data_IF_970247533653
#
_entry.id   IF_970247533653
#
_cell.length_a   1.000
_cell.length_b   1.000
_cell.length_c   1.000
_cell.angle_alpha   90.00
_cell.angle_beta   90.00
_cell.angle_gamma   90.00
#
_symmetry.space_group_name_H-M   'P 1'
#
loop_
_entity.id
_entity.type
_entity.pdbx_description
1 polymer ?
#
# COMPACT_ATOMS: atom_id res chain seq x y z
N UNK A 1 13.32 13.18 16.44
CA UNK A 1 12.41 13.80 15.56
C UNK A 1 10.59 13.92 16.21
N UNK A 2 9.89 14.95 15.58
CA UNK A 2 8.53 15.26 16.48
C UNK A 2 8.06 14.08 15.50
N UNK A 3 7.07 13.47 16.00
CA UNK A 3 6.12 12.87 15.16
C UNK A 3 5.40 13.46 14.35
N UNK A 4 4.59 14.95 14.78
CA UNK A 4 4.48 15.75 13.74
C UNK A 4 5.24 16.04 12.24
N UNK A 5 6.69 15.77 12.39
CA UNK A 5 7.65 15.90 11.28
C UNK A 5 7.47 14.64 10.39
N UNK A 6 7.13 13.60 11.44
CA UNK A 6 6.96 12.14 10.66
C UNK A 6 6.47 11.94 10.03
N UNK A 7 5.18 12.58 10.41
CA UNK A 7 3.65 12.54 9.79
C UNK A 7 3.63 13.21 8.12
N UNK A 8 4.10 14.18 8.33
CA UNK A 8 4.53 15.38 7.13
C UNK A 8 5.71 14.52 6.39
N UNK A 9 6.71 14.06 6.71
CA UNK A 9 7.68 12.88 5.73
C UNK A 9 6.68 11.63 4.99
N UNK A 10 6.11 11.10 5.86
CA UNK A 10 5.19 10.04 5.10
C UNK A 10 3.80 10.45 4.31
N UNK A 11 3.38 11.84 4.41
CA UNK A 11 2.96 12.17 3.83
C UNK A 11 3.26 12.73 1.61
N UNK A 12 5.03 12.72 1.61
CA UNK A 12 5.36 13.03 0.38
C UNK A 12 5.02 11.58 -0.28
N UNK A 13 5.69 10.32 0.71
CA UNK A 13 5.68 9.15 -0.03
C UNK A 13 3.86 8.47 -0.23
N UNK A 14 3.31 8.92 0.82
CA UNK A 14 2.39 8.47 0.04
C UNK A 14 1.33 8.93 -1.10
N UNK A 15 1.97 10.28 -1.38
CA UNK A 15 1.44 10.78 -2.58
C UNK A 15 1.85 10.61 -3.52
N UNK A 16 3.49 10.49 -3.71
CA UNK A 16 3.98 9.80 -5.05
C UNK A 16 3.65 8.13 -5.03
N UNK A 17 3.16 7.63 -4.45
CA UNK A 17 2.93 6.15 -4.30
C UNK A 17 1.47 5.92 -5.41
N UNK A 18 0.57 6.91 -4.16
CA UNK A 18 -0.66 7.50 -5.47
C UNK A 18 -0.23 7.30 -7.06
N UNK A 19 0.68 8.75 -7.55
CA UNK A 19 0.81 8.69 -8.99
C UNK A 19 1.64 7.59 -9.42
N UNK A 20 2.10 6.61 -9.02
CA UNK A 20 3.06 5.51 -9.07
C UNK A 20 2.20 4.22 -9.22
N UNK A 21 1.12 4.39 -8.72
CA UNK A 21 -0.21 3.12 -8.43
C UNK A 21 -0.98 3.92 -10.19
N UNK A 22 -1.20 5.06 -10.03
CA UNK A 22 -1.79 5.14 -11.38
C UNK A 22 -1.45 5.54 -12.89
N UNK A 23 0.16 5.39 -12.60
CA UNK A 23 1.21 5.70 -13.57
C UNK A 23 0.88 4.72 -15.13
N UNK A 24 0.28 4.79 -16.07
CA UNK A 24 0.24 4.31 -17.68
C UNK A 24 1.46 3.32 -18.05
N UNK A 25 1.02 2.13 -17.69
CA UNK A 25 2.23 1.27 -18.73
C UNK A 25 3.02 1.30 -19.93
N UNK A 26 4.18 1.28 -20.20
CA UNK A 26 4.47 1.22 -21.74
C UNK A 26 3.22 -0.01 -22.23
N UNK A 27 3.12 0.56 -23.34
CA UNK A 27 2.46 -0.24 -24.62
C UNK A 27 2.89 -1.53 -24.66
N UNK A 28 2.43 -2.79 -24.10
CA UNK A 28 2.22 -4.18 -23.88
C UNK A 28 0.90 -4.38 -24.44
N UNK A 29 0.94 -5.95 -24.93
CA UNK A 29 -0.37 -6.57 -26.15
C UNK A 29 -0.92 -6.94 -24.33
N UNK A 30 -1.95 -5.95 -24.59
CA UNK A 30 -3.19 -6.66 -23.22
C UNK A 30 -4.42 -7.04 -24.11
N UNK A 31 -5.16 -7.92 -23.12
CA UNK A 31 -6.18 -8.13 -24.17
C UNK A 31 -7.58 -7.10 -23.75
N UNK A 32 -7.53 -7.01 -22.60
CA UNK A 32 -8.15 -5.97 -21.96
C UNK A 32 -7.12 -4.24 -21.59
N UNK A 33 -7.57 -3.57 -22.23
CA UNK A 33 -7.28 -2.24 -21.75
C UNK A 33 -7.52 -1.14 -20.68
N UNK A 34 -6.78 -1.02 -19.43
CA UNK A 34 -7.34 -0.92 -18.76
C UNK A 34 -6.99 0.96 -19.08
N UNK A 35 -7.85 2.04 -18.53
CA UNK A 35 -7.26 3.50 -18.59
C UNK A 35 -6.54 3.48 -17.24
N UNK A 36 -4.97 4.17 -17.06
CA UNK A 36 -4.88 4.01 -16.20
C UNK A 36 -5.36 4.86 -14.62
N UNK A 37 -6.52 6.05 -14.46
CA UNK A 37 -7.17 5.86 -13.58
C UNK A 37 -7.69 4.60 -13.11
N UNK A 38 -8.73 3.63 -13.87
CA UNK A 38 -8.78 2.95 -13.42
C UNK A 38 -8.05 1.64 -12.71
N UNK A 39 -7.18 1.36 -13.64
CA UNK A 39 -5.86 0.74 -12.67
C UNK A 39 -5.52 1.25 -11.52
N UNK A 40 -5.45 2.91 -11.46
CA UNK A 40 -5.22 3.17 -10.19
C UNK A 40 -6.28 3.36 -9.09
N UNK A 41 -7.44 3.21 -9.96
CA UNK A 41 -8.75 2.78 -8.74
C UNK A 41 -8.76 1.52 -8.04
N UNK A 42 -8.65 0.60 -8.60
CA UNK A 42 -8.44 -0.96 -8.57
C UNK A 42 -7.08 -1.31 -7.26
N UNK A 43 -6.03 -0.95 -7.88
CA UNK A 43 -4.82 -0.86 -7.29
C UNK A 43 -4.83 -0.35 -6.11
N UNK A 44 -5.29 0.76 -5.97
CA UNK A 44 -5.67 1.77 -4.55
C UNK A 44 -6.31 1.62 -3.74
N UNK A 45 -7.35 0.79 -4.40
CA UNK A 45 -8.36 0.24 -3.65
C UNK A 45 -8.55 -1.52 -2.49
N UNK A 46 -7.44 -2.09 -4.04
CA UNK A 46 -7.03 -3.26 -3.44
C UNK A 46 -6.01 -3.05 -2.37
N UNK A 47 -5.02 -1.64 -2.37
CA UNK A 47 -3.72 -1.83 -1.84
C UNK A 47 -4.59 -1.45 -0.24
N UNK A 48 -5.21 -0.47 -0.16
CA UNK A 48 -6.17 -0.34 1.09
C UNK A 48 -6.88 -1.26 1.64
N UNK A 49 -7.88 -2.20 1.04
CA UNK A 49 -8.24 -3.14 1.79
C UNK A 49 -7.53 -3.95 2.23
N UNK A 50 -6.03 -4.64 1.61
CA UNK A 50 -5.40 -5.81 1.69
C UNK A 50 -4.54 -4.84 3.27
N UNK A 51 -4.51 -3.30 3.26
CA UNK A 51 -3.55 -3.23 3.94
C UNK A 51 -3.85 -2.70 5.54
N UNK A 52 -5.46 -2.86 5.34
CA UNK A 52 -6.37 -2.42 6.69
C UNK A 52 -6.37 -4.04 7.05
N UNK A 53 -7.05 -5.01 6.30
CA UNK A 53 -7.32 -6.19 6.59
C UNK A 53 -6.06 -7.04 7.59
N UNK A 54 -4.72 -6.64 7.05
CA UNK A 54 -3.48 -7.58 7.42
C UNK A 54 -3.27 -6.47 9.01
N UNK A 55 -3.17 -5.19 8.83
CA UNK A 55 -2.62 -4.43 9.53
C UNK A 55 -4.17 -4.42 11.31
N UNK A 56 -5.29 -5.14 10.44
CA UNK A 56 -6.34 -5.66 11.83
C UNK A 56 -5.79 -7.20 11.65
N UNK A 57 -5.51 -7.71 11.24
CA UNK A 57 -5.31 -9.42 11.81
C UNK A 57 -3.78 -9.52 12.22
N UNK A 58 -2.99 -8.89 11.66
CA UNK A 58 -1.88 -9.07 11.96
C UNK A 58 -1.59 -8.73 14.02
N UNK A 59 -2.73 -8.24 14.46
CA UNK A 59 -2.90 -8.43 16.11
C UNK A 59 -1.66 -7.26 16.71
N UNK A 60 -0.27 -6.83 16.24
CA UNK A 60 0.47 -6.63 16.87
C UNK A 60 0.94 -6.35 17.81
N UNK A 61 1.00 -6.81 18.98
CA UNK A 61 0.62 -5.84 20.22
C UNK A 61 1.13 -4.35 20.48
N UNK A 62 0.22 -3.68 21.16
CA UNK A 62 0.25 -2.34 20.78
C UNK A 62 0.79 -1.59 22.03
N UNK A 63 0.06 -2.13 22.99
CA UNK A 63 0.21 -1.73 24.94
C UNK A 63 1.41 -0.87 24.97
N UNK A 64 2.30 -1.09 24.72
CA UNK A 64 3.67 -0.33 24.25
C UNK A 64 4.35 0.84 23.29
N UNK A 65 4.02 0.51 22.25
CA UNK A 65 4.66 0.95 20.97
C UNK A 65 4.61 2.58 20.78
N UNK A 66 3.76 3.24 22.13
CA UNK A 66 3.92 4.79 21.47
C UNK A 66 5.29 5.58 21.93
N UNK A 67 6.04 4.25 22.39
CA UNK A 67 7.58 5.02 23.09
C UNK A 67 8.84 4.87 21.91
N UNK A 68 8.14 4.57 20.41
CA UNK A 68 9.29 3.64 19.43
C UNK A 68 8.79 3.95 18.30
N UNK A 69 8.59 5.28 17.99
CA UNK A 69 8.23 5.44 16.45
C UNK A 69 9.19 4.82 15.19
N UNK A 70 10.36 3.94 15.40
CA UNK A 70 10.65 3.52 14.39
C UNK A 70 10.05 1.99 14.70
N UNK A 71 9.67 1.18 15.38
CA UNK A 71 8.92 0.16 15.85
C UNK A 71 7.44 0.33 15.15
N UNK A 72 6.92 1.32 14.63
CA UNK A 72 5.63 1.88 14.68
C UNK A 72 5.74 1.67 12.72
N UNK A 73 6.86 2.10 12.49
CA UNK A 73 7.35 2.10 10.96
C UNK A 73 7.89 1.25 10.50
N UNK A 74 8.60 -0.18 11.25
CA UNK A 74 8.68 -1.42 10.72
C UNK A 74 7.65 -2.03 10.66
N UNK A 75 6.26 -2.54 11.69
CA UNK A 75 5.50 -3.01 11.38
C UNK A 75 4.60 -2.45 10.29
N UNK A 76 4.85 -1.36 10.43
CA UNK A 76 3.78 -0.53 9.12
C UNK A 76 4.54 -1.05 7.93
N UNK A 77 6.22 -1.18 7.69
CA UNK A 77 6.36 -2.26 6.41
C UNK A 77 6.23 -3.62 6.25
N UNK A 78 6.57 -4.04 7.05
CA UNK A 78 5.78 -5.87 6.98
C UNK A 78 4.44 -5.62 6.33
N UNK A 79 3.47 -5.28 7.17
CA UNK A 79 2.36 -4.92 6.75
C UNK A 79 2.48 -4.76 5.47
N UNK A 80 2.74 -3.35 4.73
CA UNK A 80 2.37 -3.27 3.38
C UNK A 80 3.51 -4.14 2.57
N UNK A 81 4.41 -4.80 3.21
CA UNK A 81 4.70 -6.23 2.18
C UNK A 81 3.92 -7.05 1.79
N UNK A 82 3.24 -7.46 3.05
CA UNK A 82 2.47 -8.92 3.05
C UNK A 82 1.35 -8.29 2.00
N UNK A 83 0.74 -7.13 2.09
CA UNK A 83 -0.41 -6.78 1.48
C UNK A 83 -0.20 -6.63 0.34
N UNK A 84 1.05 -5.99 -0.34
CA UNK A 84 1.52 -6.35 -1.74
C UNK A 84 1.43 -7.62 -2.23
N UNK A 85 1.76 -8.44 -1.89
CA UNK A 85 2.10 -9.32 -2.14
C UNK A 85 0.30 -9.96 -2.30
N UNK A 86 -0.80 -9.76 -1.45
CA UNK A 86 -1.84 -10.33 -1.65
C UNK A 86 -2.60 -9.02 -2.87
N UNK A 87 -2.12 -8.25 -3.28
CA UNK A 87 -2.57 -7.11 -4.26
C UNK A 87 -1.88 -8.35 -5.58
N UNK A 88 -0.73 -8.27 -5.29
CA UNK A 88 0.20 -9.03 -6.32
C UNK A 88 -0.65 -10.04 -7.08
N UNK A 89 -0.82 -11.30 -5.99
CA UNK A 89 -1.70 -12.30 -6.02
C UNK A 89 -3.37 -12.05 -6.99
N UNK A 90 -4.11 -11.10 -6.39
CA UNK A 90 -4.79 -10.54 -7.14
C UNK A 90 -4.92 -10.33 -8.41
N UNK A 91 -3.43 -9.29 -8.90
CA UNK A 91 -3.27 -8.91 -9.73
C UNK A 91 -2.98 -10.24 -11.37
N UNK A 92 -2.09 -10.97 -10.76
CA UNK A 92 -1.67 -12.04 -11.28
C UNK A 92 -2.59 -13.12 -11.62
N UNK A 93 -3.97 -13.29 -10.78
CA UNK A 93 -4.98 -14.20 -11.11
C UNK A 93 -5.69 -13.48 -12.44
N UNK A 94 -5.83 -11.61 -12.35
CA UNK A 94 -6.78 -11.42 -13.14
C UNK A 94 -5.98 -11.15 -14.77
N UNK A 95 -4.33 -11.10 -14.99
CA UNK A 95 -3.78 -11.26 -15.86
C UNK A 95 -4.46 -12.74 -16.56
N UNK A 96 -3.95 -13.64 -15.84
CA UNK A 96 -4.43 -15.37 -16.20
C UNK A 96 -5.53 -15.35 -16.55
N UNK A 97 -6.65 -14.83 -15.65
CA UNK A 97 -8.61 -14.93 -15.95
C UNK A 97 -8.67 -14.14 -17.13
N UNK A 98 -9.07 -12.92 -16.88
CA UNK A 98 -9.36 -11.66 -17.25
C UNK A 98 -8.28 -10.94 -18.83
N UNK A 99 -7.08 -11.40 -18.73
CA UNK A 99 -6.38 -11.07 -20.10
C UNK A 99 -5.80 -9.23 -19.82
N UNK A 100 -5.76 -8.97 -18.12
CA UNK A 100 -5.23 -7.38 -17.59
C UNK A 100 -3.63 -7.33 -18.35
N UNK A 101 -3.22 -6.23 -18.12
CA UNK A 101 -2.05 -5.79 -18.09
C UNK A 101 -1.06 -6.01 -17.52
N UNK A 102 0.16 -6.67 -17.53
CA UNK A 102 1.02 -6.93 -16.55
C UNK A 102 1.88 -5.76 -15.99
N UNK A 103 2.20 -5.56 -14.36
CA UNK A 103 2.28 -4.31 -13.81
C UNK A 103 3.54 -3.94 -13.85
N UNK A 104 3.67 -2.81 -14.30
CA UNK A 104 4.86 -2.09 -13.98
C UNK A 104 5.83 -2.44 -12.60
N UNK A 105 7.06 -2.38 -12.49
CA UNK A 105 7.63 -2.50 -11.27
C UNK A 105 7.55 -1.30 -10.26
N UNK A 106 7.08 0.23 -11.36
CA UNK A 106 6.77 1.38 -10.13
C UNK A 106 5.45 0.91 -9.95
N UNK A 107 4.63 0.31 -10.31
CA UNK A 107 3.00 0.37 -9.86
C UNK A 107 3.33 -0.74 -8.46
N UNK A 108 4.15 -1.97 -8.71
CA UNK A 108 4.76 -2.89 -7.08
C UNK A 108 5.19 -1.68 -6.20
N UNK A 109 5.62 -1.03 -6.68
CA UNK A 109 6.67 -0.04 -5.19
C UNK A 109 6.07 0.84 -4.66
N UNK A 110 4.71 1.37 -5.80
CA UNK A 110 3.89 2.46 -5.53
C UNK A 110 2.93 1.83 -4.53
N UNK A 111 2.61 0.20 -4.43
CA UNK A 111 1.27 -0.11 -3.97
C UNK A 111 2.29 -0.13 -2.47
N UNK A 112 3.55 -0.91 -2.39
CA UNK A 112 4.09 -1.23 -0.89
C UNK A 112 4.31 0.18 -0.63
N UNK A 113 4.94 1.48 -1.22
CA UNK A 113 4.80 2.39 -0.50
C UNK A 113 3.54 2.80 -0.13
N UNK A 114 2.55 2.65 -0.57
CA UNK A 114 1.31 3.36 -0.37
C UNK A 114 0.77 2.39 1.02
N UNK A 115 1.18 1.12 0.82
CA UNK A 115 0.64 0.11 2.03
C UNK A 115 1.27 0.70 3.16
N UNK A 116 3.00 0.77 3.02
CA UNK A 116 3.80 1.33 4.45
C UNK A 116 2.95 2.46 5.08
N UNK A 117 2.32 3.22 4.15
CA UNK A 117 2.13 4.78 4.61
C UNK A 117 0.46 4.78 5.16
N UNK A 118 -0.18 4.23 4.70
CA UNK A 118 -1.80 3.21 5.13
C UNK A 118 -1.23 2.56 6.08
N UNK A 119 -0.75 1.84 6.51
CA UNK A 119 -0.09 1.13 7.60
C UNK A 119 0.26 2.13 8.50
N UNK A 120 1.01 2.96 8.60
CA UNK A 120 1.73 3.77 9.70
C UNK A 120 0.49 4.76 10.29
N UNK A 121 -0.49 5.53 9.64
CA UNK A 121 -1.38 5.73 9.81
C UNK A 121 -2.70 4.72 10.48
N UNK A 122 -2.82 3.97 10.06
CA UNK A 122 -3.43 3.23 10.92
C UNK A 122 -3.10 2.65 12.14
N UNK A 123 -1.99 2.73 12.38
CA UNK A 123 -1.23 1.97 13.74
C UNK A 123 -0.99 3.38 14.34
N UNK A 124 -0.73 4.87 13.48
CA UNK A 124 -0.62 5.82 14.44
C UNK A 124 -2.50 6.48 15.20
N UNK A 125 -3.43 6.34 14.30
CA UNK A 125 -4.56 6.74 14.99
C UNK A 125 -5.00 5.50 15.93
N UNK A 126 -4.58 4.17 15.66
CA UNK A 126 -5.29 3.56 16.80
C UNK A 126 -4.33 3.08 18.16
N UNK A 127 -2.77 3.70 17.92
CA UNK A 127 -1.99 3.86 19.14
C UNK A 127 -2.71 5.34 20.17
N UNK A 128 -2.72 6.24 19.27
CA UNK A 128 -3.50 7.46 20.15
C UNK A 128 -5.00 7.08 20.64
N UNK A 129 -5.75 6.32 20.31
CA UNK A 129 -7.04 5.86 20.88
C UNK A 129 -7.22 4.77 21.62
N UNK A 130 -6.67 4.93 23.01
CA UNK A 130 -7.04 4.66 24.40
C UNK A 130 -6.15 4.60 25.94
#
# INVERSE_FOLDING_TARGET
>A
MNIERLDWFIALPLLASLVMIAEADAPREAVVALTPWAKGLILGGLGLLFNVAVAAASAIDRRCSEEYAFQIMANAALVGFAATMLVNLCWVIGEKVFGLPELASDNIIGILTFGWAISYYWFRFKGVAR
#
